data_IF_830284993683
#
_entry.id   IF_830284993683
#
_cell.length_a   1.000
_cell.length_b   1.000
_cell.length_c   1.000
_cell.angle_alpha   90.00
_cell.angle_beta   90.00
_cell.angle_gamma   90.00
#
_symmetry.space_group_name_H-M   'P 1'
#
loop_
_entity.id
_entity.type
_entity.pdbx_description
1 polymer ?
#
# COMPACT_ATOMS: atom_id res chain seq x y z
N UNK A 1 -4.81 -28.98 -5.61
CA UNK A 1 -3.06 -28.24 -5.61
C UNK A 1 -2.56 -29.40 -4.55
N UNK A 2 -1.52 -29.33 -5.27
CA UNK A 2 -0.33 -29.70 -4.16
C UNK A 2 1.04 -28.63 -4.33
N UNK A 3 1.48 -28.25 -2.92
CA UNK A 3 2.82 -28.18 -3.04
C UNK A 3 3.77 -28.49 -3.95
N UNK A 4 4.83 -27.38 -3.95
CA UNK A 4 5.73 -27.73 -5.33
C UNK A 4 5.14 -27.57 -6.42
N UNK A 5 3.88 -27.34 -7.12
CA UNK A 5 3.42 -27.64 -8.51
C UNK A 5 2.56 -26.38 -8.97
N UNK A 6 3.50 -25.34 -9.20
CA UNK A 6 2.30 -24.12 -9.90
C UNK A 6 2.88 -24.08 -11.76
N UNK A 7 1.53 -23.33 -12.03
CA UNK A 7 1.93 -23.19 -13.75
C UNK A 7 1.76 -21.56 -13.71
N UNK A 8 2.52 -21.26 -14.75
CA UNK A 8 2.23 -19.52 -14.90
C UNK A 8 1.84 -20.10 -16.94
N UNK A 9 0.52 -19.05 -16.80
CA UNK A 9 -0.03 -18.95 -18.14
C UNK A 9 0.38 -17.60 -18.84
N UNK A 10 1.29 -17.24 -19.69
CA UNK A 10 1.05 -16.06 -20.25
C UNK A 10 0.40 -15.71 -20.91
N UNK A 11 -0.30 -14.40 -20.90
CA UNK A 11 -1.62 -13.86 -22.32
C UNK A 11 -0.63 -12.90 -22.63
N UNK A 12 0.24 -12.27 -22.00
CA UNK A 12 1.18 -10.93 -22.44
C UNK A 12 2.48 -11.44 -22.32
N UNK A 13 3.34 -11.39 -23.44
CA UNK A 13 5.41 -11.76 -23.39
C UNK A 13 6.12 -10.48 -24.11
N UNK A 14 7.04 -10.73 -24.13
CA UNK A 14 8.02 -9.58 -24.55
C UNK A 14 7.85 -10.37 -26.00
N UNK A 15 8.16 -8.93 -27.20
CA UNK A 15 7.52 -9.10 -28.77
C UNK A 15 8.87 -10.64 -29.12
N UNK A 16 8.25 -11.35 -29.67
CA UNK A 16 8.68 -12.60 -30.14
C UNK A 16 8.38 -14.01 -29.32
N UNK A 17 8.28 -13.96 -28.09
CA UNK A 17 7.98 -14.76 -26.87
C UNK A 17 6.66 -15.10 -27.21
N UNK A 18 6.10 -16.61 -27.19
CA UNK A 18 4.95 -17.33 -26.67
C UNK A 18 4.45 -16.96 -25.60
N UNK A 19 2.60 -17.02 -26.09
CA UNK A 19 2.08 -16.29 -25.41
C UNK A 19 0.56 -17.02 -25.62
N UNK A 20 -0.47 -17.03 -24.70
CA UNK A 20 -1.32 -17.90 -25.00
C UNK A 20 -2.42 -16.29 -25.49
N UNK A 21 -3.79 -16.89 -26.36
CA UNK A 21 -4.72 -15.64 -26.77
C UNK A 21 -5.42 -15.48 -25.59
N UNK A 22 -5.45 -14.01 -25.15
CA UNK A 22 -6.26 -13.95 -23.72
C UNK A 22 -8.23 -14.17 -24.37
N UNK A 23 -8.53 -14.51 -25.18
CA UNK A 23 -10.19 -14.59 -25.99
C UNK A 23 -9.76 -16.29 -25.66
N UNK A 24 -8.88 -16.67 -25.97
CA UNK A 24 -9.19 -18.51 -25.66
C UNK A 24 -8.79 -18.87 -23.91
N UNK A 25 -8.32 -17.88 -23.65
CA UNK A 25 -8.28 -17.50 -21.63
C UNK A 25 -9.36 -17.36 -21.75
N UNK A 26 -10.30 -16.70 -21.43
CA UNK A 26 -11.34 -16.05 -20.94
C UNK A 26 -12.48 -17.36 -21.43
N UNK A 27 -12.67 -17.98 -22.05
CA UNK A 27 -13.78 -18.61 -23.26
C UNK A 27 -13.30 -20.16 -21.69
N UNK A 28 -11.75 -20.83 -21.45
CA UNK A 28 -11.58 -21.53 -20.77
C UNK A 28 -11.58 -21.67 -19.19
N UNK A 29 -11.14 -20.63 -18.64
CA UNK A 29 -10.90 -20.02 -17.53
C UNK A 29 -12.14 -19.04 -16.94
N UNK A 30 -12.68 -18.71 -17.16
CA UNK A 30 -13.60 -18.00 -16.86
C UNK A 30 -14.88 -18.25 -16.19
N UNK A 31 -15.51 -19.61 -16.89
CA UNK A 31 -16.17 -20.59 -16.38
C UNK A 31 -15.77 -21.26 -15.43
N UNK A 32 -14.52 -21.54 -14.77
CA UNK A 32 -13.57 -22.01 -13.55
C UNK A 32 -13.75 -21.46 -12.55
N UNK A 33 -13.27 -19.45 -12.86
CA UNK A 33 -13.05 -18.70 -12.23
C UNK A 33 -14.51 -18.26 -11.28
N UNK A 34 -15.19 -18.31 -12.29
CA UNK A 34 -16.72 -17.59 -11.77
C UNK A 34 -17.80 -19.08 -11.13
N UNK A 35 -16.74 -20.01 -10.99
CA UNK A 35 -17.96 -20.95 -10.19
C UNK A 35 -17.44 -20.59 -8.62
N UNK A 36 -18.59 -20.82 -7.82
CA UNK A 36 -18.64 -20.69 -6.51
C UNK A 36 -17.83 -21.75 -5.85
N UNK A 37 -18.43 -23.01 -6.72
CA UNK A 37 -17.70 -24.06 -5.58
C UNK A 37 -16.38 -24.83 -5.67
N UNK A 38 -15.72 -23.80 -6.87
CA UNK A 38 -14.18 -23.92 -6.98
C UNK A 38 -13.94 -22.74 -5.93
N UNK A 39 -13.53 -23.67 -4.85
CA UNK A 39 -12.51 -22.48 -3.60
C UNK A 39 -11.17 -22.10 -4.05
N UNK A 40 -10.72 -20.81 -4.43
CA UNK A 40 -9.76 -19.89 -4.36
C UNK A 40 -9.24 -19.51 -3.25
N UNK A 41 -7.91 -20.07 -3.13
CA UNK A 41 -7.02 -19.15 -1.90
C UNK A 41 -5.58 -18.22 -3.00
N UNK A 42 -5.72 -16.91 -1.91
CA UNK A 42 -4.73 -15.95 -2.60
C UNK A 42 -4.03 -15.53 -1.28
N UNK A 43 -2.77 -14.31 -1.80
CA UNK A 43 -2.56 -13.50 -0.67
C UNK A 43 -3.18 -12.02 -1.58
N UNK A 44 -3.57 -11.44 -0.76
CA UNK A 44 -4.00 -9.97 -1.16
C UNK A 44 -5.06 -10.25 -1.95
N UNK A 45 -6.06 -11.22 -1.83
CA UNK A 45 -6.94 -11.56 -3.47
C UNK A 45 -7.85 -10.18 -3.48
N UNK A 46 -7.83 -9.59 -2.98
CA UNK A 46 -8.59 -8.28 -3.55
C UNK A 46 -7.84 -7.54 -4.84
N UNK A 47 -6.41 -7.99 -4.72
CA UNK A 47 -5.98 -6.92 -5.92
C UNK A 47 -5.89 -8.36 -7.43
N UNK A 48 -6.31 -9.77 -7.33
CA UNK A 48 -6.62 -10.38 -8.39
C UNK A 48 -7.95 -9.80 -8.41
N UNK A 49 -8.96 -9.34 -7.67
CA UNK A 49 -10.36 -9.53 -8.12
C UNK A 49 -10.42 -8.32 -9.03
N UNK A 50 -9.63 -7.03 -8.74
CA UNK A 50 -9.45 -5.49 -9.55
C UNK A 50 -9.21 -6.20 -10.75
N UNK A 51 -8.25 -6.74 -10.83
CA UNK A 51 -7.10 -7.52 -12.29
C UNK A 51 -8.03 -7.97 -12.39
N UNK A 52 -8.30 -9.36 -12.87
CA UNK A 52 -9.70 -10.11 -13.46
C UNK A 52 -10.82 -9.73 -13.68
N UNK A 53 -11.23 -8.87 -12.69
CA UNK A 53 -12.51 -8.26 -13.36
C UNK A 53 -12.53 -6.97 -14.40
N UNK A 54 -11.16 -6.36 -14.19
CA UNK A 54 -11.11 -5.75 -15.40
C UNK A 54 -10.48 -6.50 -17.09
N UNK A 55 -9.99 -7.59 -16.80
CA UNK A 55 -9.56 -8.17 -17.69
C UNK A 55 -10.89 -9.29 -18.23
N UNK A 56 -12.11 -8.98 -17.72
CA UNK A 56 -13.11 -9.43 -18.16
C UNK A 56 -13.11 -10.85 -18.00
N UNK A 57 -12.87 -11.36 -16.34
CA UNK A 57 -12.66 -12.31 -15.68
C UNK A 57 -13.21 -12.85 -14.53
N UNK A 58 -14.45 -12.65 -14.61
CA UNK A 58 -14.93 -12.22 -13.20
C UNK A 58 -14.33 -14.04 -12.08
N UNK A 59 -14.44 -13.26 -10.84
CA UNK A 59 -13.90 -14.61 -9.93
C UNK A 59 -14.79 -14.37 -8.52
N UNK A 60 -15.49 -15.45 -8.70
CA UNK A 60 -15.95 -16.12 -6.93
C UNK A 60 -15.63 -17.71 -6.57
N UNK A 61 -16.39 -17.90 -5.44
CA UNK A 61 -15.32 -18.77 -4.38
C UNK A 61 -14.27 -18.45 -3.59
N UNK A 62 -14.11 -17.14 -3.40
CA UNK A 62 -12.96 -16.77 -3.21
C UNK A 62 -13.31 -17.28 -1.28
N UNK A 63 -12.23 -18.39 -1.21
CA UNK A 63 -12.16 -19.10 0.01
C UNK A 63 -11.10 -18.76 1.33
N UNK A 64 -9.98 -18.59 1.07
CA UNK A 64 -8.78 -17.77 1.73
C UNK A 64 -7.85 -17.40 1.38
N UNK A 65 -7.52 -15.86 2.02
CA UNK A 65 -6.47 -15.00 1.76
C UNK A 65 -5.64 -15.29 3.18
N UNK A 66 -4.42 -15.43 2.24
CA UNK A 66 -3.06 -15.63 3.64
C UNK A 66 -2.73 -14.51 4.36
N UNK A 67 -2.95 -13.14 3.62
CA UNK A 67 -2.56 -11.79 4.45
C UNK A 67 -3.72 -11.88 5.29
N UNK A 68 -4.48 -11.74 5.27
CA UNK A 68 -6.25 -12.10 6.07
C UNK A 68 -5.70 -13.14 7.40
N UNK A 69 -5.42 -13.99 6.93
CA UNK A 69 -5.30 -14.88 7.89
C UNK A 69 -4.21 -14.95 9.04
N UNK A 70 -3.28 -14.18 8.48
CA UNK A 70 -2.03 -14.32 9.12
C UNK A 70 -2.47 -12.71 9.88
N UNK A 71 -2.93 -12.02 9.49
CA UNK A 71 -3.84 -10.62 10.24
C UNK A 71 -4.58 -11.41 11.63
N UNK A 72 -5.74 -11.86 11.34
CA UNK A 72 -6.29 -12.52 12.34
C UNK A 72 -5.67 -13.23 13.51
N UNK A 73 -5.16 -13.82 13.15
CA UNK A 73 -3.91 -14.96 13.84
C UNK A 73 -2.70 -13.91 15.18
N UNK A 74 -2.16 -12.88 14.25
CA UNK A 74 -1.05 -12.54 14.86
C UNK A 74 -1.12 -10.94 14.13
N UNK A 75 -1.76 -10.06 14.64
CA UNK A 75 -1.80 -8.43 13.72
C UNK A 75 -0.44 -7.70 13.53
N UNK A 76 0.57 -8.21 14.73
CA UNK A 76 1.89 -7.33 15.02
C UNK A 76 2.86 -7.41 13.81
N UNK A 77 3.07 -8.85 13.54
CA UNK A 77 4.10 -9.00 12.46
C UNK A 77 3.48 -8.54 10.99
N UNK A 78 4.78 -8.83 10.23
CA UNK A 78 4.66 -8.47 8.44
C UNK A 78 3.62 -9.40 8.50
N UNK A 79 2.47 -8.86 7.22
CA UNK A 79 1.70 -10.13 6.31
C UNK A 79 2.08 -10.04 4.94
N UNK A 80 3.70 -9.71 4.86
CA UNK A 80 3.53 -10.23 3.26
C UNK A 80 3.81 -11.40 2.87
N UNK A 81 3.77 -11.90 1.52
CA UNK A 81 4.16 -13.20 1.40
C UNK A 81 5.76 -13.40 1.59
N UNK A 82 6.71 -12.37 1.36
CA UNK A 82 7.97 -13.07 1.21
C UNK A 82 8.40 -12.99 2.97
N UNK A 83 8.02 -12.12 3.78
CA UNK A 83 8.29 -12.46 5.30
C UNK A 83 7.43 -13.44 5.50
N UNK A 84 6.44 -13.88 5.07
CA UNK A 84 5.73 -15.00 6.11
C UNK A 84 6.53 -16.39 5.34
N UNK A 85 6.80 -16.38 3.85
CA UNK A 85 7.67 -17.62 3.49
C UNK A 85 8.97 -17.80 4.30
N UNK A 86 9.74 -16.41 4.85
CA UNK A 86 10.93 -16.79 5.13
C UNK A 86 10.36 -17.07 6.73
N UNK A 87 9.65 -16.88 7.80
CA UNK A 87 9.43 -16.95 8.71
C UNK A 87 9.07 -18.26 9.03
N UNK A 88 7.93 -18.69 7.99
CA UNK A 88 7.08 -19.79 8.14
C UNK A 88 7.67 -21.44 7.42
N UNK A 89 7.90 -20.86 6.73
CA UNK A 89 8.36 -22.22 5.73
C UNK A 89 10.00 -21.82 5.47
N UNK A 90 10.82 -21.30 5.99
CA UNK A 90 12.08 -20.84 6.13
C UNK A 90 12.66 -20.80 4.91
N UNK A 91 12.11 -19.72 3.61
CA UNK A 91 12.14 -19.64 1.89
C UNK A 91 12.03 -18.27 2.00
N UNK A 92 13.14 -18.46 0.94
CA UNK A 92 13.74 -16.50 0.50
C UNK A 92 12.83 -16.50 -0.73
N UNK A 93 11.56 -15.77 -1.22
CA UNK A 93 10.81 -15.79 -2.27
C UNK A 93 11.80 -14.77 -3.40
N UNK A 94 11.74 -14.84 -4.66
CA UNK A 94 12.22 -14.39 -5.82
C UNK A 94 11.67 -12.43 -5.11
N UNK A 95 12.47 -11.60 -5.05
CA UNK A 95 12.03 -10.73 -5.10
C UNK A 95 11.54 -9.80 -6.70
N UNK A 96 10.25 -9.31 -6.73
CA UNK A 96 9.87 -8.61 -7.70
C UNK A 96 10.97 -7.75 -8.31
N UNK A 97 11.70 -7.32 -7.63
CA UNK A 97 12.53 -6.21 -7.82
C UNK A 97 13.86 -6.96 -8.97
N UNK A 98 13.69 -7.89 -8.46
CA UNK A 98 14.84 -8.84 -9.78
C UNK A 98 14.68 -8.98 -10.84
N UNK A 99 13.29 -9.11 -10.65
CA UNK A 99 12.43 -9.44 -12.65
C UNK A 99 12.61 -7.74 -13.28
N UNK A 100 11.56 -6.78 -12.66
CA UNK A 100 11.50 -5.44 -12.95
C UNK A 100 11.99 -4.22 -12.81
N UNK A 101 13.48 -4.46 -11.62
CA UNK A 101 14.12 -3.31 -11.12
C UNK A 101 13.73 -2.69 -10.02
N UNK A 102 13.87 -1.38 -10.15
CA UNK A 102 13.81 -0.27 -8.85
C UNK A 102 13.93 1.55 -10.28
N UNK A 103 12.25 1.85 -9.39
CA UNK A 103 12.95 3.62 -9.40
C UNK A 103 12.23 3.94 -10.85
N UNK A 104 12.68 4.99 -11.74
CA UNK A 104 12.18 5.17 -13.05
C UNK A 104 12.44 4.48 -13.80
N UNK A 105 13.44 3.32 -13.86
CA UNK A 105 13.61 2.52 -15.23
C UNK A 105 13.14 0.96 -14.53
N UNK A 106 12.19 1.36 -13.93
CA UNK A 106 11.31 -0.14 -13.83
C UNK A 106 10.89 -0.82 -14.54
N UNK A 107 10.72 -1.61 -15.08
CA UNK A 107 9.87 -2.58 -15.90
C UNK A 107 8.80 -2.84 -15.99
N UNK A 108 7.72 -3.00 -16.96
CA UNK A 108 6.34 -3.93 -16.43
C UNK A 108 6.42 -5.11 -16.70
N UNK A 109 5.35 -6.19 -16.16
CA UNK A 109 5.58 -7.54 -16.34
C UNK A 109 5.64 -8.00 -17.64
N UNK A 110 5.15 -7.65 -18.59
CA UNK A 110 5.15 -7.75 -19.84
C UNK A 110 5.88 -7.66 -20.68
N UNK A 111 7.42 -7.07 -20.52
CA UNK A 111 8.38 -6.85 -20.98
C UNK A 111 9.48 -7.87 -20.61
N UNK A 112 9.12 -8.65 -19.25
CA UNK A 112 9.81 -9.59 -18.69
C UNK A 112 9.92 -10.87 -19.35
N UNK A 113 11.00 -11.30 -19.40
CA UNK A 113 11.52 -12.80 -19.42
C UNK A 113 10.48 -13.56 -19.43
N UNK A 114 10.15 -14.17 -20.29
CA UNK A 114 9.06 -15.25 -20.05
C UNK A 114 8.97 -16.46 -18.42
N UNK A 115 10.08 -17.30 -18.85
CA UNK A 115 11.00 -17.80 -18.10
C UNK A 115 11.32 -17.57 -16.38
N UNK A 116 11.78 -16.70 -16.27
CA UNK A 116 11.78 -15.70 -15.32
C UNK A 116 10.26 -15.45 -14.61
N UNK A 117 9.51 -14.62 -15.66
CA UNK A 117 8.22 -14.34 -15.48
C UNK A 117 7.65 -15.75 -14.73
N UNK A 118 7.59 -16.74 -15.15
CA UNK A 118 7.10 -18.00 -14.92
C UNK A 118 7.67 -18.20 -13.63
N UNK A 119 8.96 -18.39 -13.35
CA UNK A 119 9.30 -18.99 -12.11
C UNK A 119 9.13 -18.10 -11.06
N UNK A 120 8.42 -16.82 -11.03
CA UNK A 120 8.22 -15.83 -10.06
C UNK A 120 6.82 -15.79 -10.00
N UNK A 121 6.40 -16.15 -10.67
CA UNK A 121 4.64 -16.00 -10.94
C UNK A 121 3.64 -17.65 -10.41
N UNK A 122 5.11 -18.85 -10.54
CA UNK A 122 4.93 -19.88 -10.19
C UNK A 122 4.96 -20.04 -8.63
N UNK A 123 6.23 -19.39 -8.26
CA UNK A 123 6.48 -19.48 -6.83
C UNK A 123 5.41 -18.42 -6.10
N UNK A 124 4.93 -17.86 -6.47
CA UNK A 124 3.85 -16.82 -5.88
C UNK A 124 2.89 -17.69 -5.42
N UNK A 125 2.44 -18.24 -6.25
CA UNK A 125 1.04 -19.46 -5.98
C UNK A 125 1.49 -20.62 -5.46
N UNK A 126 2.21 -21.33 -5.79
CA UNK A 126 3.10 -21.98 -4.29
C UNK A 126 3.29 -21.93 -3.26
N UNK A 127 4.14 -20.30 -2.81
CA UNK A 127 4.50 -20.32 -1.51
C UNK A 127 3.04 -20.03 -0.66
N UNK A 128 2.08 -19.21 -1.64
CA UNK A 128 0.54 -19.21 -1.06
C UNK A 128 -0.16 -19.79 -0.51
N UNK A 129 -0.43 -21.37 -1.48
CA UNK A 129 -0.81 -22.62 -1.50
C UNK A 129 -0.18 -23.15 -0.10
N UNK A 130 0.87 -23.02 0.06
CA UNK A 130 1.77 -23.81 1.59
C UNK A 130 1.20 -23.26 2.42
N UNK A 131 1.47 -21.45 2.64
CA UNK A 131 1.39 -20.99 3.85
C UNK A 131 -0.57 -20.65 3.97
N UNK A 132 -0.87 -20.97 3.00
CA UNK A 132 -2.70 -21.17 3.52
C UNK A 132 -2.43 -22.79 3.56
N UNK A 133 -2.20 -23.79 3.79
CA UNK A 133 -2.01 -24.89 4.78
C UNK A 133 -1.60 -24.78 6.12
N UNK A 134 -0.27 -24.46 6.42
CA UNK A 134 0.52 -23.63 7.59
C UNK A 134 -0.98 -22.83 8.56
N UNK A 135 -1.64 -21.96 7.89
CA UNK A 135 -2.64 -20.71 8.42
C UNK A 135 -3.68 -21.62 8.78
N UNK A 136 -4.38 -22.02 7.94
CA UNK A 136 -5.69 -23.31 8.12
C UNK A 136 -5.57 -23.88 9.00
N UNK A 137 -4.38 -24.62 9.14
CA UNK A 137 -3.90 -25.64 10.74
C UNK A 137 -4.39 -24.54 11.36
N UNK A 138 -3.71 -23.50 11.61
CA UNK A 138 -3.16 -22.72 13.21
C UNK A 138 -4.54 -21.90 13.05
N UNK A 139 -5.58 -22.05 12.09
CA UNK A 139 -7.23 -21.27 12.69
C UNK A 139 -7.97 -22.17 13.48
N UNK A 140 -8.03 -23.46 12.80
CA UNK A 140 -8.23 -24.02 13.46
C UNK A 140 -8.18 -24.55 14.76
N UNK A 141 -7.10 -23.81 15.25
CA UNK A 141 -6.87 -24.21 17.01
C UNK A 141 -7.43 -23.03 17.44
N UNK A 142 -7.84 -22.34 16.87
CA UNK A 142 -8.23 -20.64 17.03
C UNK A 142 -9.91 -20.65 17.18
N UNK A 143 -10.86 -21.21 17.51
CA UNK A 143 -12.25 -21.13 16.95
C UNK A 143 -12.77 -19.53 16.84
N UNK A 144 -12.25 -18.89 18.10
CA UNK A 144 -12.17 -17.15 18.00
C UNK A 144 -12.15 -16.73 16.63
N UNK A 145 -11.24 -17.10 16.55
CA UNK A 145 -10.56 -15.98 14.90
C UNK A 145 -10.34 -16.83 14.07
N UNK A 146 -11.01 -17.91 14.31
CA UNK A 146 -11.37 -18.68 12.72
C UNK A 146 -12.81 -17.71 12.63
N UNK A 147 -13.82 -17.86 13.33
CA UNK A 147 -15.31 -17.35 13.30
C UNK A 147 -15.00 -15.77 12.30
N UNK A 148 -13.81 -15.33 13.48
CA UNK A 148 -13.41 -13.60 12.71
C UNK A 148 -13.53 -13.62 11.42
N UNK A 149 -12.34 -14.48 10.99
CA UNK A 149 -11.29 -14.32 9.82
C UNK A 149 -13.12 -14.96 8.57
N UNK A 150 -13.29 -15.86 8.99
CA UNK A 150 -14.98 -16.42 8.08
C UNK A 150 -16.49 -15.54 8.03
N UNK A 151 -16.03 -15.06 9.11
CA UNK A 151 -17.68 -14.36 8.81
C UNK A 151 -17.45 -12.55 8.79
N UNK A 152 -16.28 -12.78 9.00
CA UNK A 152 -16.15 -10.92 8.75
C UNK A 152 -15.17 -10.48 7.86
N UNK A 153 -13.99 -11.02 7.89
CA UNK A 153 -13.01 -10.17 7.24
C UNK A 153 -12.84 -10.95 6.20
N UNK A 154 -13.08 -12.20 5.55
CA UNK A 154 -13.26 -12.54 4.20
C UNK A 154 -14.35 -12.08 3.18
N UNK A 155 -15.23 -12.15 3.79
CA UNK A 155 -16.46 -11.31 3.17
C UNK A 155 -16.25 -9.85 2.93
N UNK A 156 -15.42 -9.30 4.00
CA UNK A 156 -15.18 -7.46 3.58
C UNK A 156 -13.95 -7.87 2.54
N UNK A 157 -13.12 -8.58 1.99
CA UNK A 157 -12.46 -8.57 1.06
C UNK A 157 -13.11 -8.28 -0.53
N UNK A 158 -14.26 -8.94 -0.58
CA UNK A 158 -14.89 -8.38 -1.86
C UNK A 158 -15.69 -7.21 -1.55
N UNK A 159 -16.51 -6.88 -0.53
CA UNK A 159 -16.69 -5.49 -0.28
C UNK A 159 -16.18 -4.02 -0.58
N UNK A 160 -14.34 -4.48 -0.24
CA UNK A 160 -13.93 -3.66 -0.40
C UNK A 160 -13.00 -3.14 -1.71
N UNK A 161 -12.96 -4.96 -2.49
CA UNK A 161 -12.99 -4.66 -3.80
C UNK A 161 -13.91 -3.85 -4.90
N UNK A 162 -14.95 -3.65 -4.37
CA UNK A 162 -16.08 -3.31 -4.81
C UNK A 162 -15.96 -1.87 -4.42
N UNK A 163 -16.13 -1.60 -3.40
CA UNK A 163 -15.45 0.03 -2.94
C UNK A 163 -14.39 0.48 -4.14
N UNK A 164 -13.32 -0.27 -4.20
CA UNK A 164 -11.76 0.53 -4.56
C UNK A 164 -12.75 0.62 -6.02
N UNK A 165 -12.99 -0.47 -6.82
CA UNK A 165 -13.70 -0.19 -8.22
C UNK A 165 -14.74 0.93 -8.44
N UNK A 166 -15.44 0.89 -7.64
CA UNK A 166 -16.18 2.04 -8.11
C UNK A 166 -15.80 3.38 -7.73
N UNK A 167 -15.06 3.39 -7.00
CA UNK A 167 -14.19 4.99 -6.37
C UNK A 167 -15.04 6.25 -6.04
N UNK A 168 -14.27 6.82 -6.19
CA UNK A 168 -14.91 8.43 -5.63
C UNK A 168 -15.28 9.93 -6.52
N UNK A 169 -16.17 10.28 -7.12
CA UNK A 169 -16.34 11.38 -7.65
C UNK A 169 -16.02 12.47 -6.92
N UNK A 170 -14.93 13.68 -7.84
CA UNK A 170 -14.17 14.66 -7.05
C UNK A 170 -14.95 15.86 -8.03
N UNK A 171 -15.21 17.19 -7.66
CA UNK A 171 -15.08 18.61 -8.17
C UNK A 171 -13.97 18.78 -8.37
N UNK A 172 -13.24 18.63 -9.75
CA UNK A 172 -11.65 19.11 -10.00
C UNK A 172 -11.98 20.79 -9.85
N UNK A 173 -12.87 21.34 -9.98
CA UNK A 173 -13.05 22.98 -10.36
C UNK A 173 -13.09 23.22 -8.85
N UNK A 174 -13.82 22.83 -7.66
CA UNK A 174 -13.70 23.44 -7.04
C UNK A 174 -12.43 22.87 -5.80
N UNK A 175 -12.11 21.89 -6.28
CA UNK A 175 -10.27 21.52 -5.63
C UNK A 175 -9.29 22.60 -5.79
N UNK A 176 -9.35 23.00 -7.45
CA UNK A 176 -8.56 24.18 -8.03
C UNK A 176 -8.76 25.20 -7.21
N UNK A 177 -10.36 25.64 -7.24
CA UNK A 177 -10.71 27.22 -6.36
C UNK A 177 -9.93 27.02 -4.93
N UNK A 178 -10.18 26.19 -4.20
CA UNK A 178 -10.13 25.52 -2.86
C UNK A 178 -7.94 25.89 -2.86
N UNK A 179 -7.34 25.36 -3.64
CA UNK A 179 -5.91 25.38 -3.83
C UNK A 179 -6.08 27.50 -3.75
N UNK A 180 -6.27 27.52 -4.89
CA UNK A 180 -5.98 29.50 -5.14
C UNK A 180 -6.38 29.99 -3.55
N UNK A 181 -7.30 29.73 -3.01
CA UNK A 181 -8.08 30.15 -1.70
C UNK A 181 -6.61 29.95 -1.03
N UNK A 182 -6.10 29.05 -1.02
CA UNK A 182 -5.25 28.35 0.32
C UNK A 182 -4.11 29.15 0.08
N UNK A 183 -3.62 29.32 -1.41
CA UNK A 183 -2.41 30.17 -1.92
C UNK A 183 -2.51 31.65 -1.57
N UNK A 184 -3.47 31.93 -1.66
CA UNK A 184 -3.75 33.95 -1.25
C UNK A 184 -3.93 33.26 0.16
N UNK A 185 -4.02 32.72 1.00
CA UNK A 185 -3.91 32.67 3.03
C UNK A 185 -2.10 32.47 2.62
N UNK A 186 -2.10 31.23 2.29
CA UNK A 186 -0.64 31.34 2.63
C UNK A 186 0.61 32.52 2.02
N UNK A 187 0.22 33.22 1.39
CA UNK A 187 0.79 34.48 0.99
C UNK A 187 0.51 35.43 1.92
N UNK A 188 -0.39 36.13 2.53
CA UNK A 188 -0.81 36.64 3.00
C UNK A 188 -0.16 36.81 4.62
N UNK A 189 -0.08 34.81 4.86
CA UNK A 189 0.54 34.31 6.30
C UNK A 189 2.12 34.71 6.28
N UNK A 190 2.79 34.58 5.11
CA UNK A 190 4.02 34.44 5.03
C UNK A 190 4.19 35.95 5.14
N UNK A 191 3.77 37.14 4.43
CA UNK A 191 4.13 38.29 4.87
C UNK A 191 4.00 38.84 6.23
N UNK A 192 3.23 38.58 7.12
CA UNK A 192 3.30 38.28 8.01
C UNK A 192 4.20 37.77 9.24
N UNK A 193 4.60 37.01 8.49
CA UNK A 193 6.03 36.13 9.12
C UNK A 193 7.13 37.13 8.95
N UNK A 194 7.25 37.28 7.55
CA UNK A 194 8.44 38.26 7.48
C UNK A 194 8.48 39.17 7.91
N UNK A 195 7.35 40.12 8.16
CA UNK A 195 7.00 41.52 9.26
C UNK A 195 7.28 41.16 10.63
N UNK A 196 6.59 40.33 10.94
CA UNK A 196 7.38 39.97 12.71
C UNK A 196 8.88 39.38 12.88
N UNK A 197 9.19 38.41 11.77
CA UNK A 197 10.96 38.22 11.69
C UNK A 197 11.39 39.32 11.31
N UNK A 198 10.98 40.26 10.79
CA UNK A 198 12.02 41.60 10.34
C UNK A 198 12.81 41.18 8.84
N UNK A 199 12.94 39.89 8.53
CA UNK A 199 13.50 39.25 7.43
C UNK A 199 13.04 38.23 6.85
N UNK A 200 13.46 37.98 5.19
CA UNK A 200 12.57 37.20 4.54
C UNK A 200 13.54 35.65 4.91
N UNK A 201 13.24 34.80 4.95
CA UNK A 201 13.31 33.39 5.00
C UNK A 201 12.70 32.15 4.29
N UNK A 202 13.59 31.20 4.23
CA UNK A 202 12.64 29.97 3.80
C UNK A 202 11.96 28.98 5.20
N UNK A 203 10.37 29.39 5.42
CA UNK A 203 9.60 29.02 6.47
C UNK A 203 9.51 27.91 6.27
N UNK A 204 9.55 26.78 4.94
CA UNK A 204 9.56 25.56 5.29
C UNK A 204 11.08 24.90 5.57
N UNK A 205 11.89 25.53 5.91
CA UNK A 205 13.63 24.76 6.64
C UNK A 205 13.25 24.72 7.98
N UNK A 206 13.31 23.95 8.80
CA UNK A 206 13.30 24.25 10.11
C UNK A 206 14.50 24.21 10.98
N UNK A 207 15.38 24.34 10.18
CA UNK A 207 16.77 24.97 10.57
C UNK A 207 16.50 26.49 10.44
N UNK A 208 16.19 27.61 9.36
CA UNK A 208 15.90 28.40 9.26
C UNK A 208 14.93 29.03 9.92
N UNK A 209 13.76 28.44 10.32
CA UNK A 209 12.82 29.04 11.19
C UNK A 209 13.17 28.91 12.33
N UNK A 210 14.17 27.79 13.06
CA UNK A 210 14.50 27.55 14.11
C UNK A 210 15.51 28.92 14.94
N UNK A 211 16.14 29.37 13.91
CA UNK A 211 17.31 30.43 13.57
C UNK A 211 16.32 31.51 14.05
N UNK A 212 15.58 31.80 13.44
CA UNK A 212 14.58 33.12 13.48
C UNK A 212 14.05 32.78 14.78
N UNK A 213 13.30 32.05 15.28
CA UNK A 213 12.69 32.11 16.50
C UNK A 213 13.34 32.23 17.44
N UNK A 214 14.26 31.66 18.01
CA UNK A 214 15.49 31.40 19.07
C UNK A 214 16.78 32.17 18.91
N UNK A 215 17.28 32.15 17.67
CA UNK A 215 18.78 33.02 17.69
C UNK A 215 18.08 34.25 17.73
N UNK A 216 17.13 34.90 16.60
CA UNK A 216 17.14 36.18 16.48
C UNK A 216 15.68 36.88 17.61
N UNK A 217 14.59 35.98 17.34
CA UNK A 217 13.85 36.71 18.55
C UNK A 217 14.38 36.01 19.93
N UNK A 218 14.48 35.59 19.69
CA UNK A 218 15.55 35.02 21.59
C UNK A 218 14.19 34.38 22.14
N UNK A 219 13.24 33.47 21.28
CA UNK A 219 12.17 32.98 21.73
C UNK A 219 12.84 31.37 23.14
N UNK A 220 12.32 31.17 24.26
CA UNK A 220 12.73 29.80 24.87
C UNK A 220 12.34 28.59 24.28
N UNK A 221 13.42 28.39 23.83
CA UNK A 221 13.66 26.66 23.04
C UNK A 221 12.75 25.54 24.27
N UNK A 222 12.19 25.13 24.11
CA UNK A 222 11.83 23.57 24.44
C UNK A 222 12.51 22.79 24.03
N UNK A 223 13.16 22.25 24.69
CA UNK A 223 14.28 20.85 24.76
C UNK A 223 13.01 19.84 24.21
N UNK A 224 13.58 19.28 23.10
CA UNK A 224 13.03 18.20 22.58
C UNK A 224 14.54 17.39 21.88
N UNK A 225 14.90 15.91 22.32
CA UNK A 225 15.70 15.67 21.14
C UNK A 225 17.32 15.73 21.66
N UNK A 226 18.18 15.40 20.42
CA UNK A 226 19.95 15.72 20.82
C UNK A 226 20.43 17.16 20.56
N UNK A 227 19.58 17.78 19.10
CA UNK A 227 19.70 19.59 18.94
C UNK A 227 19.13 20.72 20.29
N UNK A 228 18.23 19.77 20.93
CA UNK A 228 17.65 21.23 21.84
C UNK A 228 16.60 22.32 21.18
N UNK A 229 16.21 22.18 20.11
CA UNK A 229 15.00 23.27 19.19
C UNK A 229 14.59 22.46 18.47
N UNK A 230 12.83 22.78 18.71
CA UNK A 230 12.09 21.97 17.77
C UNK A 230 11.16 23.21 17.36
N UNK A 231 10.59 23.27 15.78
CA UNK A 231 9.46 23.79 15.57
C UNK A 231 8.56 23.02 15.36
N UNK A 232 8.16 21.59 15.87
CA UNK A 232 7.02 21.14 15.98
C UNK A 232 5.41 21.68 16.03
N UNK A 233 4.35 21.90 15.74
CA UNK A 233 2.88 22.53 16.16
C UNK A 233 2.93 22.34 17.55
N UNK A 234 3.07 21.02 17.78
CA UNK A 234 2.81 20.99 19.30
C UNK A 234 3.74 21.75 20.33
N UNK A 235 5.11 22.35 19.98
CA UNK A 235 5.86 22.77 20.66
C UNK A 235 6.19 24.12 19.97
N UNK A 236 5.54 24.87 18.94
CA UNK A 236 4.98 26.36 18.62
C UNK A 236 3.44 26.63 19.31
N UNK A 237 2.90 25.64 19.65
CA UNK A 237 1.32 26.27 20.69
C UNK A 237 2.08 26.12 22.13
N UNK A 238 2.91 25.56 22.55
CA UNK A 238 3.23 26.08 23.78
C UNK A 238 3.93 27.72 24.16
N UNK A 239 4.37 27.80 23.02
CA UNK A 239 4.92 29.45 22.72
C UNK A 239 4.01 30.43 21.87
N UNK A 240 2.82 30.29 21.84
CA UNK A 240 1.80 31.04 21.31
C UNK A 240 1.76 32.47 21.72
N UNK A 241 2.08 32.67 22.94
CA UNK A 241 2.38 34.21 24.27
C UNK A 241 3.32 34.13 23.88
N UNK A 242 4.60 33.94 23.43
CA UNK A 242 6.06 34.05 23.97
C UNK A 242 6.12 35.28 22.69
N UNK A 243 5.29 35.37 21.44
CA UNK A 243 5.61 36.34 19.94
C UNK A 243 4.63 35.86 19.15
N UNK A 244 4.15 37.45 18.57
CA UNK A 244 3.22 37.29 17.79
C UNK A 244 3.51 36.44 16.27
N UNK A 245 4.63 35.79 16.26
CA UNK A 245 5.27 35.16 14.48
C UNK A 245 4.70 34.19 15.02
N UNK A 246 4.55 33.60 16.17
CA UNK A 246 4.00 31.60 15.91
C UNK A 246 2.83 31.47 15.67
N UNK A 247 1.42 32.59 15.83
CA UNK A 247 0.16 32.51 15.48
C UNK A 247 0.11 32.27 14.02
N UNK A 248 0.81 32.80 12.94
CA UNK A 248 0.95 32.58 11.43
C UNK A 248 1.80 31.63 11.08
N UNK A 249 2.91 31.06 11.78
CA UNK A 249 3.65 30.25 11.47
C UNK A 249 2.47 28.85 11.69
N UNK A 250 1.72 28.66 12.64
CA UNK A 250 0.91 27.60 13.05
C UNK A 250 -0.23 27.11 12.37
#
# INVERSE_FOLDING_TARGET
>A
WQPHRAFYLPIKAPMGAKHLDLAAVRRKLAPILADESVKKVGQNIKYDLLVLQNAGLPIKGIYFDTMVASYCLEPQRSHSMDNMALDFLNYECIPISALIGKGKNQLTFDIVDTAAACEYAAEDADITFQLYLYLKDRLEKEPLLKKLFEDVEMPLVSVLAAMEYNGVSLDTALLRKMSGEITEVLETLTEKIYEHAGETFNIDSPKQLSGILFDKLGLTPIRIGKSGRSTDAGVLEQLLHEHPVIEPIL
#
